data_IF_652023675705
#
_entry.id   IF_652023675705
#
_cell.length_a   1.000
_cell.length_b   1.000
_cell.length_c   1.000
_cell.angle_alpha   90.00
_cell.angle_beta   90.00
_cell.angle_gamma   90.00
#
_symmetry.space_group_name_H-M   'P 1'
#
loop_
_entity.id
_entity.type
_entity.pdbx_description
1 polymer ?
#
# COMPACT_ATOMS: atom_id res chain seq x y z
N UNK A 1 1.44 -13.40 39.09
CA UNK A 1 1.22 -12.56 38.11
C UNK A 1 3.01 -12.31 37.90
N UNK A 2 3.41 -13.48 36.91
CA UNK A 2 4.94 -13.64 36.47
C UNK A 2 4.73 -12.94 34.90
N UNK A 3 5.39 -11.91 34.99
CA UNK A 3 5.63 -11.10 33.79
C UNK A 3 6.94 -11.43 33.06
N UNK A 4 6.75 -12.73 32.38
CA UNK A 4 8.28 -13.33 31.22
C UNK A 4 8.32 -12.21 30.37
N UNK A 5 9.62 -11.82 30.50
CA UNK A 5 10.31 -11.20 29.45
C UNK A 5 10.67 -12.08 28.01
N UNK A 6 10.73 -11.71 27.00
CA UNK A 6 10.87 -12.39 26.19
C UNK A 6 12.04 -11.88 25.53
N UNK A 7 13.29 -12.50 25.37
CA UNK A 7 14.54 -12.06 25.12
C UNK A 7 14.19 -12.48 23.45
N UNK A 8 14.35 -11.54 22.70
CA UNK A 8 15.12 -11.87 20.72
C UNK A 8 16.05 -11.67 21.16
N UNK A 9 16.51 -13.44 20.59
CA UNK A 9 17.82 -13.23 20.01
C UNK A 9 18.16 -12.70 18.69
N UNK A 10 18.37 -12.20 18.32
CA UNK A 10 18.48 -11.56 16.86
C UNK A 10 20.08 -12.41 16.58
N UNK A 11 19.98 -13.39 15.63
CA UNK A 11 20.85 -14.34 15.07
C UNK A 11 21.16 -13.35 13.94
N UNK A 12 22.24 -12.92 13.73
CA UNK A 12 23.05 -12.60 12.88
C UNK A 12 24.48 -12.99 12.41
N UNK A 13 23.57 -14.13 10.82
CA UNK A 13 24.55 -14.78 10.10
C UNK A 13 24.69 -14.52 8.68
N UNK A 14 26.07 -13.64 8.40
CA UNK A 14 27.00 -13.08 7.27
C UNK A 14 26.68 -13.72 6.33
N UNK A 15 26.53 -12.42 5.62
CA UNK A 15 26.15 -12.60 3.84
C UNK A 15 27.85 -12.76 3.34
N UNK A 16 28.05 -13.61 1.97
CA UNK A 16 29.33 -14.29 1.64
C UNK A 16 30.08 -12.69 1.19
N UNK A 17 31.35 -13.28 1.31
CA UNK A 17 32.52 -12.37 1.20
C UNK A 17 33.23 -12.53 -0.76
N UNK A 18 32.25 -11.34 -1.14
CA UNK A 18 32.99 -11.64 -2.73
C UNK A 18 34.07 -10.90 -3.26
N UNK A 19 35.80 -11.27 -2.86
CA UNK A 19 36.39 -11.09 -3.23
C UNK A 19 36.99 -11.26 -4.94
N UNK A 20 36.86 -10.00 -5.51
CA UNK A 20 37.46 -10.31 -6.81
C UNK A 20 37.26 -8.52 -7.68
N UNK A 21 39.31 -8.36 -7.07
CA UNK A 21 39.93 -7.03 -7.49
C UNK A 21 40.01 -7.37 -9.33
N UNK A 22 39.76 -6.32 -10.00
CA UNK A 22 39.91 -6.10 -11.23
C UNK A 22 40.04 -4.39 -11.70
N UNK A 23 41.61 -4.16 -11.46
CA UNK A 23 41.64 -2.56 -11.99
C UNK A 23 40.99 -2.53 -13.75
N UNK A 24 40.67 -1.30 -14.09
CA UNK A 24 40.19 -1.17 -15.13
C UNK A 24 39.89 0.13 -14.89
N UNK A 25 40.95 0.95 -15.42
CA UNK A 25 41.19 2.50 -15.93
C UNK A 25 40.25 3.35 -16.81
N UNK A 26 39.93 4.55 -17.02
CA UNK A 26 39.49 4.67 -18.06
C UNK A 26 37.99 5.63 -17.94
N UNK A 27 37.27 7.01 -17.82
CA UNK A 27 36.31 7.53 -18.57
C UNK A 27 35.15 7.38 -18.98
N UNK A 28 33.90 7.91 -18.23
CA UNK A 28 32.63 8.61 -19.16
C UNK A 28 31.96 9.14 -17.50
N UNK A 29 31.89 10.48 -17.36
CA UNK A 29 30.58 10.90 -17.76
C UNK A 29 28.89 10.59 -18.02
N UNK A 30 28.45 10.87 -16.65
CA UNK A 30 26.81 10.87 -17.60
C UNK A 30 25.99 9.78 -16.30
N UNK A 31 25.21 10.35 -15.81
CA UNK A 31 23.33 9.36 -15.36
C UNK A 31 23.91 9.13 -14.17
N UNK A 32 23.05 10.02 -13.54
CA UNK A 32 21.63 10.05 -12.30
C UNK A 32 22.11 8.56 -11.35
N UNK A 33 22.40 8.70 -10.24
CA UNK A 33 21.99 7.30 -8.91
C UNK A 33 20.81 8.22 -8.70
N UNK A 34 19.56 7.30 -9.02
CA UNK A 34 18.36 7.14 -8.64
C UNK A 34 18.30 5.91 -7.47
N UNK A 35 18.28 6.52 -6.36
CA UNK A 35 18.32 5.38 -5.12
C UNK A 35 16.77 4.96 -5.19
N UNK A 36 16.43 4.01 -5.68
CA UNK A 36 15.26 3.26 -5.24
C UNK A 36 15.21 2.76 -3.79
N UNK A 37 14.72 3.66 -3.32
CA UNK A 37 14.03 3.25 -1.63
C UNK A 37 13.10 2.14 -1.97
N UNK A 38 14.02 1.37 -1.25
CA UNK A 38 12.91 -0.24 -0.66
C UNK A 38 12.06 -0.03 0.07
N UNK A 39 10.90 0.36 -1.26
CA UNK A 39 9.16 0.40 -0.03
C UNK A 39 9.21 -0.98 0.33
N UNK A 40 9.07 -1.44 2.04
CA UNK A 40 9.05 -2.35 2.68
C UNK A 40 7.37 -2.25 2.42
N UNK A 41 6.58 -3.36 2.48
CA UNK A 41 5.16 -3.15 2.48
C UNK A 41 5.14 -2.89 3.98
N UNK A 42 4.22 -1.72 3.95
CA UNK A 42 3.96 -1.36 5.31
C UNK A 42 2.41 -2.09 5.33
N UNK A 43 2.35 -2.54 6.67
CA UNK A 43 1.19 -3.17 6.68
C UNK A 43 0.31 -1.52 7.60
N UNK A 44 -0.72 -1.69 6.73
CA UNK A 44 -1.60 -0.60 6.69
C UNK A 44 -2.18 -0.57 8.12
N UNK A 45 -1.63 0.65 8.77
CA UNK A 45 -2.03 0.81 10.59
C UNK A 45 -3.77 1.02 10.63
N UNK A 46 -4.19 0.49 12.23
CA UNK A 46 -5.13 0.48 12.05
C UNK A 46 -6.09 2.30 12.19
N UNK A 47 -6.68 2.36 11.42
CA UNK A 47 -7.12 4.34 11.24
C UNK A 47 -6.44 4.66 10.31
N UNK A 48 -5.54 4.30 9.45
CA UNK A 48 -4.81 4.71 8.34
C UNK A 48 -5.60 5.02 7.01
N UNK A 49 -5.81 6.40 6.62
CA UNK A 49 -6.69 6.82 5.47
C UNK A 49 -5.89 6.43 4.10
N UNK A 50 -6.38 5.24 3.51
CA UNK A 50 -6.26 5.17 1.98
C UNK A 50 -6.94 5.80 1.15
N UNK A 51 -6.06 6.09 -0.18
CA UNK A 51 -6.43 6.91 -1.34
C UNK A 51 -7.10 5.68 -2.33
N UNK A 52 -7.93 5.75 -2.80
CA UNK A 52 -9.01 4.93 -3.84
C UNK A 52 -9.26 5.60 -4.88
N UNK A 53 -9.92 4.80 -6.01
CA UNK A 53 -10.55 5.35 -6.88
C UNK A 53 -12.16 4.70 -7.27
N UNK A 54 -12.97 5.84 -6.91
CA UNK A 54 -14.46 5.30 -7.31
C UNK A 54 -14.65 4.84 -8.87
N UNK A 55 -14.55 3.42 -9.00
CA UNK A 55 -14.77 2.59 -10.25
C UNK A 55 -15.90 2.99 -10.92
N UNK A 56 -17.00 2.90 -9.77
CA UNK A 56 -18.63 2.80 -10.05
C UNK A 56 -19.80 2.64 -8.97
N UNK A 57 -20.64 2.07 -9.41
CA UNK A 57 -21.69 1.44 -9.08
C UNK A 57 -21.63 -0.03 -9.38
N UNK A 58 -21.91 -1.17 -8.69
CA UNK A 58 -22.67 -2.24 -8.96
C UNK A 58 -23.99 -2.24 -9.34
N UNK A 59 -24.36 -3.65 -9.80
CA UNK A 59 -26.02 -3.91 -9.87
C UNK A 59 -26.88 -3.32 -8.83
N UNK A 60 -26.54 -3.15 -7.85
CA UNK A 60 -27.54 -3.11 -6.41
C UNK A 60 -27.53 -1.40 -6.09
N UNK A 61 -26.38 -0.55 -6.83
CA UNK A 61 -26.12 0.28 -6.66
C UNK A 61 -25.30 0.79 -5.58
N UNK A 62 -24.25 0.11 -5.36
CA UNK A 62 -23.56 0.11 -3.98
C UNK A 62 -22.18 0.45 -4.76
N UNK A 63 -21.48 1.57 -4.35
CA UNK A 63 -20.12 1.81 -4.69
C UNK A 63 -18.82 0.97 -4.95
N UNK A 64 -18.11 1.08 -6.25
CA UNK A 64 -17.19 -0.06 -6.39
C UNK A 64 -15.83 1.09 -6.14
N UNK A 65 -14.86 0.29 -5.46
CA UNK A 65 -13.51 1.04 -5.51
C UNK A 65 -12.56 0.56 -5.71
N UNK A 66 -11.41 1.06 -6.00
CA UNK A 66 -10.25 0.47 -6.40
C UNK A 66 -8.93 1.05 -5.29
N UNK A 67 -7.95 0.31 -5.35
CA UNK A 67 -6.82 1.28 -4.71
C UNK A 67 -5.36 0.18 -4.46
N UNK A 68 -4.36 0.89 -4.51
CA UNK A 68 -3.16 0.66 -5.04
C UNK A 68 -3.04 -1.26 -4.01
N UNK A 69 -3.27 -0.96 -3.29
CA UNK A 69 -3.35 -2.10 -2.04
C UNK A 69 -4.04 -3.14 -2.32
N UNK A 70 -5.32 -3.44 -3.21
CA UNK A 70 -6.00 -4.20 -3.32
C UNK A 70 -5.06 -5.63 -3.63
N UNK A 71 -5.84 -6.79 -3.06
CA UNK A 71 -5.16 -7.77 -3.37
C UNK A 71 -6.09 -8.52 -4.82
N UNK A 72 -7.01 -8.14 -4.33
CA UNK A 72 -7.86 -8.30 -6.28
C UNK A 72 -8.03 -7.77 -7.11
N UNK A 73 -7.67 -8.27 -8.24
CA UNK A 73 -7.80 -7.84 -9.84
C UNK A 73 -9.32 -7.18 -9.87
N UNK A 74 -9.83 -6.87 -9.26
CA UNK A 74 -11.50 -6.70 -9.33
C UNK A 74 -11.41 -5.03 -8.15
N UNK A 75 -12.38 -4.31 -8.65
CA UNK A 75 -12.67 -3.03 -7.48
C UNK A 75 -13.59 -4.00 -6.39
N UNK A 76 -13.35 -3.72 -5.39
CA UNK A 76 -14.42 -4.13 -4.07
C UNK A 76 -15.62 -3.10 -3.79
N UNK A 77 -16.78 -3.68 -3.45
CA UNK A 77 -18.08 -2.72 -3.11
C UNK A 77 -17.36 -2.23 -1.72
N UNK A 78 -17.60 -1.16 -1.89
CA UNK A 78 -17.57 -0.13 -0.32
C UNK A 78 -18.68 -0.08 0.44
N UNK A 79 -18.68 0.28 1.51
CA UNK A 79 -19.95 0.93 1.86
C UNK A 79 -19.39 2.12 2.04
N UNK A 80 -20.82 3.19 2.35
CA UNK A 80 -20.15 5.08 1.89
C UNK A 80 -21.10 5.39 2.71
N UNK A 81 -20.06 6.46 3.81
CA UNK A 81 -20.47 7.42 4.60
C UNK A 81 -21.20 8.61 4.08
N UNK A 82 -21.04 8.53 2.80
CA UNK A 82 -21.66 10.13 1.93
C UNK A 82 -22.13 9.49 0.71
N UNK A 83 -22.97 10.62 0.40
CA UNK A 83 -23.71 10.58 -0.90
C UNK A 83 -22.62 10.28 -1.89
N UNK A 84 -22.29 9.14 -2.73
CA UNK A 84 -21.74 8.73 -4.06
C UNK A 84 -22.92 8.35 -5.24
N UNK A 85 -22.25 8.63 -6.23
CA UNK A 85 -23.12 8.31 -7.22
C UNK A 85 -22.16 8.04 -8.55
N UNK A 86 -22.82 7.49 -10.37
CA UNK A 86 -22.24 7.01 -10.66
C UNK A 86 -21.10 8.22 -11.90
N UNK A 87 -21.77 9.55 -11.86
CA UNK A 87 -21.00 10.39 -12.52
C UNK A 87 -19.78 11.36 -11.67
N UNK A 88 -19.46 10.47 -10.31
CA UNK A 88 -18.16 10.57 -9.73
C UNK A 88 -16.97 9.56 -9.90
N UNK A 89 -18.03 8.52 -11.02
CA UNK A 89 -16.90 7.35 -11.36
C UNK A 89 -15.41 7.56 -11.76
N UNK A 90 -14.27 7.48 -11.73
CA UNK A 90 -12.40 7.58 -12.19
C UNK A 90 -12.40 8.78 -10.96
N UNK A 91 -13.21 9.44 -9.84
CA UNK A 91 -12.79 10.25 -9.21
C UNK A 91 -11.93 9.84 -8.07
N UNK A 92 -10.92 10.27 -7.05
CA UNK A 92 -10.68 9.96 -6.01
C UNK A 92 -11.45 9.66 -4.56
N UNK A 93 -11.48 9.00 -3.91
CA UNK A 93 -11.73 8.62 -2.95
C UNK A 93 -10.73 8.62 -1.41
N UNK A 94 -11.44 9.05 -0.19
CA UNK A 94 -10.80 8.51 0.80
C UNK A 94 -11.09 7.41 1.66
N UNK A 95 -10.23 6.55 2.00
CA UNK A 95 -10.90 5.35 2.66
C UNK A 95 -10.78 4.87 3.87
N UNK A 96 -11.12 4.29 4.32
CA UNK A 96 -10.88 3.46 5.57
C UNK A 96 -11.28 1.82 5.35
N UNK A 97 -10.42 1.39 5.78
CA UNK A 97 -11.06 -0.16 6.34
C UNK A 97 -11.35 -0.58 7.42
N UNK A 98 -12.70 -1.29 7.49
CA UNK A 98 -13.97 -1.90 8.68
C UNK A 98 -13.05 -3.13 9.56
N UNK A 99 -12.85 -3.12 10.74
CA UNK A 99 -11.94 -3.93 11.06
C UNK A 99 -11.01 -3.93 11.34
N UNK A 100 -10.39 -2.98 10.35
CA UNK A 100 -8.87 -3.23 9.27
C UNK A 100 -8.50 -4.70 8.47
N UNK A 101 -10.17 -4.56 7.58
CA UNK A 101 -10.06 -5.35 6.97
C UNK A 101 -10.09 -4.98 5.25
N UNK A 102 -8.75 -4.99 4.63
CA UNK A 102 -8.81 -4.56 3.43
C UNK A 102 -9.55 -4.74 2.56
N UNK A 103 -10.42 -5.93 2.89
CA UNK A 103 -11.45 -6.28 1.98
C UNK A 103 -13.04 -5.54 2.58
N UNK A 104 -12.62 -5.43 3.38
CA UNK A 104 -14.42 -4.10 3.83
C UNK A 104 -13.84 -2.40 3.56
N UNK A 105 -13.56 -1.65 2.46
CA UNK A 105 -13.76 -0.69 2.60
C UNK A 105 -14.76 0.53 2.71
N UNK A 106 -15.08 1.41 3.52
CA UNK A 106 -15.69 2.25 3.93
C UNK A 106 -15.02 3.43 3.23
N UNK A 107 -16.04 4.59 2.38
CA UNK A 107 -15.92 5.63 1.45
C UNK A 107 -16.28 6.38 2.90
N UNK A 108 -15.07 7.24 3.46
CA UNK A 108 -15.38 8.62 4.38
C UNK A 108 -15.35 10.07 3.08
N UNK A 109 -15.11 9.73 1.89
CA UNK A 109 -15.16 11.41 1.55
C UNK A 109 -14.77 11.19 0.30
N UNK A 110 -15.14 12.01 -1.03
CA UNK A 110 -14.53 12.40 -1.97
C UNK A 110 -13.66 13.56 -1.91
N UNK A 111 -12.74 13.36 -3.22
CA UNK A 111 -11.66 14.29 -3.46
C UNK A 111 -11.71 14.50 -4.90
N UNK A 112 -11.20 16.33 -4.81
CA UNK A 112 -11.52 16.85 -6.53
C UNK A 112 -10.33 17.82 -6.65
#
# INVERSE_FOLDING_TARGET
MEHKELEIELALDELPVASGEQTGSAQSRGAGEISHEIIAPRKSALGEVTIGVLEGMDEQGRALVDFAENPDDRPLTAISTVAVSQSQAGQQVALLFAEGKIENPVIMGIIH
#
